data_IF_002478611773
#
_entry.id   IF_002478611773
#
_cell.length_a   1.000
_cell.length_b   1.000
_cell.length_c   1.000
_cell.angle_alpha   90.00
_cell.angle_beta   90.00
_cell.angle_gamma   90.00
#
_symmetry.space_group_name_H-M   'P 1'
#
loop_
_entity.id
_entity.type
_entity.pdbx_description
1 polymer ?
#
# COMPACT_ATOMS: atom_id res chain seq x y z
N UNK A 1 12.97 -10.78 -7.67
CA UNK A 1 11.91 -10.66 -6.06
C UNK A 1 12.83 -10.93 -5.15
N UNK A 2 13.55 -11.94 -4.44
CA UNK A 2 14.58 -11.73 -2.92
C UNK A 2 14.78 -10.64 -2.34
N UNK A 3 15.82 -10.05 -3.78
CA UNK A 3 16.30 -8.54 -3.51
C UNK A 3 15.56 -7.57 -2.85
N UNK A 4 14.36 -7.35 -3.82
CA UNK A 4 13.52 -6.44 -4.07
C UNK A 4 12.94 -6.66 -2.48
N UNK A 5 12.34 -7.59 -2.19
CA UNK A 5 11.50 -7.73 -0.76
C UNK A 5 12.26 -7.79 0.24
N UNK A 6 13.98 -7.65 0.15
CA UNK A 6 14.83 -7.50 1.22
C UNK A 6 15.12 -6.06 1.73
N UNK A 7 15.46 -4.92 0.03
CA UNK A 7 15.06 -3.77 0.34
C UNK A 7 14.00 -3.19 0.42
N UNK A 8 13.07 -3.57 0.06
CA UNK A 8 11.48 -3.37 1.06
C UNK A 8 11.46 -3.46 2.06
N UNK A 9 12.04 -4.33 2.87
CA UNK A 9 11.88 -4.75 4.40
C UNK A 9 12.70 -3.66 5.29
N UNK A 10 13.88 -3.41 4.35
CA UNK A 10 14.64 -2.60 4.90
C UNK A 10 14.35 -1.07 5.37
N UNK A 11 13.85 -0.55 3.86
CA UNK A 11 13.04 0.89 3.71
C UNK A 11 11.85 0.84 5.19
N UNK A 12 11.46 -0.14 5.15
CA UNK A 12 9.61 -0.03 5.89
C UNK A 12 10.27 -0.42 7.37
N UNK A 13 11.40 -0.87 7.83
CA UNK A 13 11.87 -0.50 8.95
C UNK A 13 12.36 0.60 9.32
N UNK A 14 13.86 0.62 8.74
CA UNK A 14 14.60 1.67 8.76
C UNK A 14 14.07 3.54 8.64
N UNK A 15 12.70 3.63 7.43
CA UNK A 15 12.79 4.53 7.46
C UNK A 15 11.33 5.23 7.53
N UNK A 16 10.28 4.03 7.72
CA UNK A 16 8.85 4.28 8.46
C UNK A 16 8.74 3.69 9.91
N UNK A 17 9.76 3.29 10.09
CA UNK A 17 9.65 2.53 11.56
C UNK A 17 8.62 0.88 12.05
N UNK A 18 8.42 0.75 10.61
CA UNK A 18 7.03 -0.47 10.69
C UNK A 18 7.84 -1.53 11.23
N UNK A 19 6.88 -2.69 12.04
CA UNK A 19 7.47 -3.44 12.64
C UNK A 19 6.47 -4.94 13.11
N UNK A 20 6.80 -5.81 14.09
CA UNK A 20 5.65 -6.72 14.16
C UNK A 20 4.21 -6.33 14.50
N UNK A 21 3.50 -6.64 14.12
CA UNK A 21 1.85 -6.38 14.58
C UNK A 21 1.27 -4.72 13.75
N UNK A 22 2.49 -4.05 12.97
CA UNK A 22 1.81 -2.95 12.56
C UNK A 22 0.89 -3.06 11.70
N UNK A 23 0.22 -2.69 10.98
CA UNK A 23 -0.54 -2.45 9.84
C UNK A 23 -0.05 -1.32 8.47
N UNK A 24 0.13 -2.17 7.06
CA UNK A 24 0.66 -1.50 6.43
C UNK A 24 -0.82 -1.70 5.30
N UNK A 25 -1.01 -0.68 4.43
CA UNK A 25 -2.06 -0.49 3.28
C UNK A 25 -0.93 -0.83 2.19
N UNK A 26 -1.61 -1.58 1.41
CA UNK A 26 -1.22 -2.03 0.06
C UNK A 26 -2.26 -1.34 -0.99
N UNK A 27 -2.37 -0.66 -1.75
CA UNK A 27 -3.31 0.26 -2.73
C UNK A 27 -2.17 0.24 -4.16
N UNK A 28 -2.08 -1.05 -4.42
CA UNK A 28 -1.10 -1.15 -6.00
C UNK A 28 -2.16 -1.66 -6.92
N UNK A 29 -2.09 -1.42 -8.15
CA UNK A 29 -2.41 -2.63 -9.07
C UNK A 29 -1.45 -3.51 -9.22
N UNK A 30 -1.91 -4.44 -10.35
CA UNK A 30 -1.52 -5.98 -10.45
C UNK A 30 -0.25 -5.64 -11.33
N UNK A 31 0.90 -5.46 -10.32
CA UNK A 31 2.44 -5.65 -10.82
C UNK A 31 3.38 -6.05 -9.65
N UNK A 32 4.14 -6.35 -10.12
CA UNK A 32 5.21 -7.53 -9.46
C UNK A 32 5.68 -7.05 -8.34
N UNK A 33 6.30 -5.90 -7.89
CA UNK A 33 6.45 -5.02 -7.02
C UNK A 33 5.32 -5.14 -6.01
N UNK A 34 4.08 -5.22 -5.78
CA UNK A 34 2.99 -5.49 -4.94
C UNK A 34 3.10 -6.91 -4.40
N UNK A 35 3.81 -7.80 -4.83
CA UNK A 35 4.29 -9.25 -3.86
C UNK A 35 5.36 -8.34 -3.60
N UNK A 36 6.04 -8.30 -4.00
CA UNK A 36 7.70 -7.51 -3.37
C UNK A 36 6.79 -7.33 -2.14
N UNK A 37 6.02 -5.99 -2.01
CA UNK A 37 5.29 -5.12 -0.60
C UNK A 37 4.89 -6.17 0.45
N UNK A 38 3.93 -7.21 -0.05
CA UNK A 38 3.32 -7.85 0.56
C UNK A 38 4.11 -9.05 1.29
N UNK A 39 5.38 -9.62 0.34
CA UNK A 39 6.66 -10.56 1.46
C UNK A 39 7.02 -9.50 2.16
N UNK A 40 8.10 -8.58 1.70
CA UNK A 40 8.40 -7.88 2.69
C UNK A 40 7.83 -7.39 3.99
N UNK A 41 6.21 -6.83 3.93
CA UNK A 41 5.22 -6.80 4.90
C UNK A 41 5.15 -8.00 5.72
N UNK A 42 5.12 -9.13 5.39
CA UNK A 42 5.40 -11.19 5.62
C UNK A 42 6.56 -10.68 6.64
N UNK A 43 7.68 -10.51 6.43
CA UNK A 43 9.43 -10.41 6.55
C UNK A 43 9.09 -10.11 7.85
N UNK A 44 8.42 -8.97 7.73
CA UNK A 44 8.70 -7.94 9.24
C UNK A 44 7.73 -7.98 10.27
N UNK A 45 6.94 -9.24 10.14
CA UNK A 45 5.60 -9.47 11.12
C UNK A 45 4.78 -8.40 11.53
N UNK A 46 4.67 -7.47 9.80
CA UNK A 46 3.63 -6.56 9.07
C UNK A 46 2.64 -6.90 9.33
N UNK A 47 1.41 -6.85 9.76
CA UNK A 47 0.24 -6.97 9.03
C UNK A 47 0.00 -6.20 7.36
N UNK A 48 -0.66 -7.06 6.93
CA UNK A 48 -0.91 -6.56 5.45
C UNK A 48 -2.49 -6.50 5.01
N UNK A 49 -2.34 -5.15 4.56
CA UNK A 49 -3.96 -5.14 4.40
C UNK A 49 -4.19 -4.62 3.03
N UNK A 50 -4.19 -5.40 2.07
CA UNK A 50 -4.97 -5.30 0.61
C UNK A 50 -5.81 -4.87 0.22
N UNK A 51 -5.58 -3.28 -0.75
CA UNK A 51 -6.61 -3.03 -1.42
C UNK A 51 -6.94 -2.65 -2.36
N UNK A 52 -7.82 -2.75 -3.50
CA UNK A 52 -7.87 -3.14 -4.56
C UNK A 52 -7.50 -1.62 -5.22
N UNK A 53 -6.45 -1.55 -5.92
CA UNK A 53 -6.05 -0.39 -6.75
C UNK A 53 -7.55 -0.18 -8.12
N UNK A 54 -8.30 -0.16 -7.75
CA UNK A 54 -9.35 0.31 -8.69
C UNK A 54 -10.43 0.96 -7.95
N UNK A 55 -10.36 0.92 -6.35
CA UNK A 55 -11.45 1.70 -5.61
C UNK A 55 -11.68 2.70 -5.77
N UNK A 56 -12.70 3.79 -5.65
CA UNK A 56 -12.72 4.85 -5.19
C UNK A 56 -12.11 5.53 -4.11
N UNK A 57 -11.95 7.02 -3.82
CA UNK A 57 -11.25 7.82 -2.72
C UNK A 57 -12.36 6.95 -1.31
N UNK A 58 -13.48 7.31 -1.12
CA UNK A 58 -14.32 6.62 -0.51
C UNK A 58 -14.09 5.21 0.03
N UNK A 59 -13.67 4.60 -0.89
CA UNK A 59 -14.06 2.92 -0.59
C UNK A 59 -12.44 2.89 0.35
N UNK A 60 -11.27 3.42 -0.55
CA UNK A 60 -10.04 3.29 0.58
C UNK A 60 -10.24 4.17 1.81
N UNK A 61 -10.85 5.35 1.81
CA UNK A 61 -10.71 5.78 3.18
C UNK A 61 -11.94 4.57 4.32
N UNK A 62 -12.24 4.29 3.74
CA UNK A 62 -13.59 3.07 4.62
C UNK A 62 -12.65 2.32 5.44
N UNK A 63 -12.02 1.84 4.55
CA UNK A 63 -10.68 0.60 4.59
C UNK A 63 -9.67 1.45 5.45
N UNK A 64 -9.18 2.55 5.12
CA UNK A 64 -7.72 3.09 6.18
C UNK A 64 -8.51 3.39 7.30
N UNK A 65 -9.87 3.64 7.70
CA UNK A 65 -9.98 4.29 9.45
C UNK A 65 -10.87 3.06 9.71
N UNK A 66 -10.68 1.23 9.31
CA UNK A 66 -10.83 -0.08 9.69
C UNK A 66 -9.49 -0.53 10.29
N UNK A 67 -8.59 -0.26 8.92
CA UNK A 67 -7.21 -0.66 9.22
C UNK A 67 -6.12 0.35 10.09
N UNK A 68 -6.42 1.22 10.38
CA UNK A 68 -5.79 2.27 11.02
C UNK A 68 -4.30 2.16 11.02
N UNK A 69 -4.07 2.22 9.30
CA UNK A 69 -2.25 1.84 8.80
C UNK A 69 -1.64 2.60 9.49
N UNK A 70 0.14 2.73 9.95
CA UNK A 70 0.91 2.98 9.83
C UNK A 70 1.39 3.64 8.84
N UNK A 71 1.12 3.06 7.40
CA UNK A 71 1.85 3.49 5.99
C UNK A 71 0.82 3.00 4.94
N UNK A 72 0.49 3.54 3.61
CA UNK A 72 0.18 3.33 2.93
C UNK A 72 0.83 3.47 1.36
N UNK A 73 0.93 2.27 0.59
CA UNK A 73 1.79 2.18 -0.36
C UNK A 73 1.17 2.62 -1.65
N UNK A 74 1.09 2.82 -2.54
CA UNK A 74 0.44 3.13 -3.98
C UNK A 74 2.02 3.27 -4.83
N UNK A 75 1.25 3.57 -5.85
CA UNK A 75 1.50 4.35 -7.39
C UNK A 75 1.10 5.71 -7.77
N UNK A 76 1.92 6.02 -8.59
CA UNK A 76 1.77 7.16 -9.59
C UNK A 76 -0.14 7.65 -10.51
N UNK A 77 0.56 6.49 -10.81
CA UNK A 77 -1.25 5.55 -12.01
C UNK A 77 -0.94 4.58 -12.19
N UNK A 78 -1.81 3.63 -12.64
CA UNK A 78 -1.70 2.27 -13.56
C UNK A 78 -2.71 3.04 -14.98
N UNK A 79 -2.31 1.57 -15.55
CA UNK A 79 -3.37 1.25 -16.59
C UNK A 79 -4.03 0.11 -16.76
N UNK A 80 -5.42 0.62 -17.11
CA UNK A 80 -6.54 -0.31 -17.19
C UNK A 80 -7.35 -0.76 -18.40
N UNK A 81 -6.49 -1.52 -19.15
CA UNK A 81 -6.78 -1.37 -20.86
C UNK A 81 -6.10 0.01 -21.06
N UNK A 82 -6.78 0.60 -22.16
CA UNK A 82 -6.59 1.99 -22.64
C UNK A 82 -6.60 3.30 -21.47
N UNK A 83 -7.37 3.20 -20.26
CA UNK A 83 -8.01 3.90 -19.40
C UNK A 83 -6.50 4.42 -18.21
N UNK A 84 -6.02 5.64 -18.31
CA UNK A 84 -5.02 5.73 -16.96
C UNK A 84 -5.96 5.75 -15.45
N UNK A 85 -5.72 5.19 -14.72
CA UNK A 85 -6.11 5.14 -13.19
C UNK A 85 -5.40 6.12 -12.15
N UNK A 86 -5.47 7.45 -11.69
CA UNK A 86 -4.33 8.06 -11.20
C UNK A 86 -4.64 7.55 -9.50
N UNK A 87 -4.14 6.64 -9.31
CA UNK A 87 -4.00 6.22 -7.91
C UNK A 87 -3.22 6.88 -6.73
N UNK A 88 -2.48 7.83 -7.35
CA UNK A 88 -2.19 8.81 -6.37
C UNK A 88 -2.89 9.96 -6.00
N UNK A 89 -3.71 10.54 -6.96
CA UNK A 89 -4.77 11.64 -6.47
C UNK A 89 -5.67 10.98 -5.87
N UNK A 90 -6.11 9.76 -6.16
CA UNK A 90 -7.33 9.09 -5.13
C UNK A 90 -6.82 8.74 -3.97
N UNK A 91 -5.56 7.96 -3.77
CA UNK A 91 -4.89 7.80 -2.49
C UNK A 91 -4.94 9.12 -1.26
N UNK A 92 -4.67 10.48 -2.01
CA UNK A 92 -4.19 12.04 -1.77
C UNK A 92 -5.52 12.37 -0.86
N UNK A 93 -6.76 11.84 -2.11
CA UNK A 93 -8.42 12.76 -1.54
C UNK A 93 -8.61 11.74 -0.49
N UNK A 94 -8.28 10.22 -0.35
CA UNK A 94 -9.10 9.27 0.53
C UNK A 94 -7.91 9.63 1.66
N UNK A 95 -6.35 9.97 1.90
CA UNK A 95 -6.10 10.53 3.05
C UNK A 95 -6.64 11.66 3.53
N UNK A 96 -6.86 12.83 2.57
CA UNK A 96 -7.58 14.22 2.95
C UNK A 96 -8.93 13.92 4.24
N UNK A 97 -9.68 12.93 3.97
CA UNK A 97 -10.77 12.58 4.56
C UNK A 97 -10.91 11.84 5.91
N UNK A 98 -9.59 10.88 5.79
CA UNK A 98 -9.13 10.24 6.88
C UNK A 98 -8.26 11.25 7.93
N UNK A 99 -9.29 11.53 9.15
CA UNK A 99 -8.74 11.74 10.37
C UNK A 99 -7.94 11.30 11.56
#
# INVERSE_FOLDING_TARGET
>A
MYYEVVAVANILKSQYGIGKGDCVCVYLPMIPFAASVMLACARIGAVVSVIFGGYSSQSLTIRLEDAKPKLLVTVDASFRGDKPIKLKCIADEAMSICE
#
